data_IF_493190720003
#
_entry.id   IF_493190720003
#
_cell.length_a   1.000
_cell.length_b   1.000
_cell.length_c   1.000
_cell.angle_alpha   90.00
_cell.angle_beta   90.00
_cell.angle_gamma   90.00
#
_symmetry.space_group_name_H-M   'P 1'
#
loop_
_entity.id
_entity.type
_entity.pdbx_description
1 polymer ?
#
# COMPACT_ATOMS: atom_id res chain seq x y z
N UNK A 1 4.51 -7.63 20.10
CA UNK A 1 4.78 -6.53 19.37
C UNK A 1 3.79 -5.39 19.34
N UNK A 2 4.42 -4.27 19.40
CA UNK A 2 3.68 -2.81 20.17
C UNK A 2 3.33 -2.61 18.51
N UNK A 3 2.25 -1.27 18.57
CA UNK A 3 1.76 -0.81 17.46
C UNK A 3 2.62 0.27 16.77
N UNK A 4 2.97 0.93 17.45
CA UNK A 4 4.00 1.91 17.51
C UNK A 4 5.53 0.97 16.75
N UNK A 5 5.39 0.29 17.33
CA UNK A 5 7.37 -0.19 16.62
C UNK A 5 7.11 -1.39 15.37
N UNK A 6 5.71 -1.73 15.30
CA UNK A 6 4.95 -1.87 13.58
C UNK A 6 5.15 -0.72 12.54
N UNK A 7 4.72 0.33 13.32
CA UNK A 7 4.34 1.55 12.58
C UNK A 7 5.99 1.85 12.27
N UNK A 8 6.76 2.11 12.89
CA UNK A 8 8.26 2.10 12.64
C UNK A 8 8.54 1.41 11.70
N UNK A 9 8.72 -0.02 11.62
CA UNK A 9 9.27 -0.89 10.73
C UNK A 9 8.64 -0.74 9.21
N UNK A 10 7.43 -0.31 9.21
CA UNK A 10 6.91 -0.26 7.91
C UNK A 10 7.22 0.86 7.49
N UNK A 11 7.23 2.42 8.23
CA UNK A 11 8.03 3.76 7.89
C UNK A 11 9.38 3.33 7.33
N UNK A 12 10.38 2.66 8.00
CA UNK A 12 11.89 2.27 7.31
C UNK A 12 11.68 1.56 6.25
N UNK A 13 10.76 0.07 6.41
CA UNK A 13 11.32 -0.61 5.04
C UNK A 13 10.38 -0.05 3.86
N UNK A 14 9.44 1.43 4.03
CA UNK A 14 9.55 2.26 2.80
C UNK A 14 10.33 3.08 2.32
N UNK A 15 11.45 3.19 3.31
CA UNK A 15 12.48 4.33 3.06
C UNK A 15 13.49 3.33 2.18
N UNK A 16 13.51 2.03 2.82
CA UNK A 16 14.58 1.12 1.81
C UNK A 16 14.08 0.70 0.68
N UNK A 17 12.65 0.86 0.92
CA UNK A 17 11.82 0.20 -0.47
C UNK A 17 12.35 1.03 -2.06
N UNK A 18 11.90 2.52 -1.56
CA UNK A 18 12.14 3.95 -2.31
C UNK A 18 13.51 3.47 -2.47
N UNK A 19 14.83 3.56 -2.11
CA UNK A 19 16.15 3.15 -2.53
C UNK A 19 16.58 2.32 -3.33
N UNK A 20 15.97 1.14 -2.95
CA UNK A 20 16.03 0.19 -3.86
C UNK A 20 15.41 0.33 -5.22
N UNK A 21 14.10 0.95 -5.25
CA UNK A 21 13.71 1.47 -6.51
C UNK A 21 14.72 1.89 -7.54
N UNK A 22 15.16 3.02 -6.94
CA UNK A 22 15.89 4.01 -7.59
C UNK A 22 17.58 3.36 -8.13
N UNK A 23 17.67 2.56 -7.11
CA UNK A 23 18.74 1.36 -7.64
C UNK A 23 18.42 0.88 -8.86
N UNK A 24 17.27 -0.19 -8.81
CA UNK A 24 16.82 -1.03 -10.15
C UNK A 24 16.54 0.01 -10.91
N UNK A 25 15.79 0.89 -10.82
CA UNK A 25 15.61 2.01 -12.68
C UNK A 25 17.13 2.57 -12.92
N UNK A 26 18.18 2.77 -12.12
CA UNK A 26 19.36 3.26 -12.31
C UNK A 26 20.15 2.45 -12.56
N UNK A 27 20.04 0.80 -12.49
CA UNK A 27 20.87 -0.28 -12.98
C UNK A 27 19.87 -1.16 -12.77
N UNK A 28 19.48 -1.46 -13.96
CA UNK A 28 18.46 -2.95 -14.07
C UNK A 28 19.58 -3.77 -13.72
N UNK A 29 20.75 -4.01 -14.49
CA UNK A 29 21.54 -5.37 -14.27
C UNK A 29 21.70 -5.98 -12.81
N UNK A 30 21.38 -5.07 -11.56
CA UNK A 30 21.69 -5.25 -10.01
C UNK A 30 20.29 -6.48 -9.53
N UNK A 31 19.51 -6.46 -10.44
CA UNK A 31 18.74 -7.33 -9.96
C UNK A 31 18.62 -8.81 -10.51
N UNK A 32 18.83 -9.38 -9.20
CA UNK A 32 18.73 -11.10 -10.00
C UNK A 32 17.46 -11.56 -10.36
N UNK A 33 17.06 -11.36 -11.64
CA UNK A 33 15.46 -12.20 -12.15
C UNK A 33 15.48 -13.33 -11.07
N UNK A 34 14.05 -13.60 -10.62
CA UNK A 34 14.02 -14.31 -9.36
C UNK A 34 12.50 -14.37 -8.90
N UNK A 35 12.26 -14.65 -8.23
CA UNK A 35 11.31 -15.00 -7.25
C UNK A 35 9.52 -14.10 -7.32
N UNK A 36 9.88 -12.92 -7.95
CA UNK A 36 8.99 -11.89 -8.15
C UNK A 36 8.52 -11.70 -9.60
N UNK A 37 7.59 -11.76 -9.99
CA UNK A 37 6.93 -11.22 -11.34
C UNK A 37 7.35 -9.88 -11.58
N UNK A 38 7.14 -8.80 -10.58
CA UNK A 38 7.56 -7.53 -10.86
C UNK A 38 8.20 -6.98 -9.29
N UNK A 39 9.64 -6.86 -9.34
CA UNK A 39 9.97 -6.10 -8.26
C UNK A 39 9.73 -4.51 -7.48
N UNK A 40 10.02 -4.17 -9.01
CA UNK A 40 9.32 -2.65 -8.60
C UNK A 40 7.99 -2.50 -8.46
N UNK A 41 7.18 -3.63 -8.49
CA UNK A 41 5.24 -3.22 -8.63
C UNK A 41 5.64 -3.47 -6.93
N UNK A 42 6.21 -4.52 -5.92
CA UNK A 42 5.63 -4.96 -5.10
C UNK A 42 6.66 -3.82 -3.91
N UNK A 43 8.07 -3.02 -4.82
CA UNK A 43 8.43 -2.23 -3.58
C UNK A 43 7.80 -0.80 -3.88
N UNK A 44 6.94 -0.57 -4.98
CA UNK A 44 6.02 0.70 -4.94
C UNK A 44 4.72 0.41 -3.90
N UNK A 45 4.34 -0.91 -3.99
CA UNK A 45 3.15 -0.73 -2.80
C UNK A 45 3.95 -1.38 -1.39
N UNK A 46 5.34 -1.40 -0.84
CA UNK A 46 5.76 -1.04 0.13
C UNK A 46 6.05 0.49 0.70
N UNK A 47 6.29 1.57 -0.61
CA UNK A 47 6.29 2.87 -0.53
C UNK A 47 4.59 3.43 -0.30
N UNK A 48 3.86 3.06 -0.79
CA UNK A 48 2.59 2.89 -0.75
C UNK A 48 2.00 3.09 0.72
N UNK A 49 2.24 1.97 1.59
CA UNK A 49 1.97 1.25 2.48
C UNK A 49 2.81 2.22 3.45
N UNK A 50 3.70 2.60 2.85
CA UNK A 50 4.65 3.37 4.56
C UNK A 50 4.13 4.99 4.39
N UNK A 51 3.64 5.18 3.10
CA UNK A 51 2.91 6.62 2.96
C UNK A 51 2.09 7.23 3.71
N UNK A 52 1.27 5.92 3.91
CA UNK A 52 -0.29 5.87 4.57
C UNK A 52 -0.27 5.82 5.78
N UNK A 53 0.87 5.40 6.29
CA UNK A 53 0.99 5.00 7.74
C UNK A 53 1.59 6.21 8.07
N UNK A 54 2.59 7.04 7.79
CA UNK A 54 3.10 8.68 7.52
C UNK A 54 2.07 9.00 8.16
N UNK A 55 1.11 9.64 6.99
CA UNK A 55 0.10 10.44 6.55
C UNK A 55 -0.96 9.91 8.02
N UNK A 56 -1.20 9.06 8.27
CA UNK A 56 -1.74 8.57 9.93
C UNK A 56 -1.30 9.36 11.05
N UNK A 57 0.00 8.78 11.43
CA UNK A 57 1.03 9.16 12.24
C UNK A 57 0.60 10.93 12.36
N UNK A 58 0.71 11.38 11.29
CA UNK A 58 0.49 12.78 11.04
C UNK A 58 -0.96 13.39 11.29
N UNK A 59 -1.76 12.69 11.97
CA UNK A 59 -3.28 12.73 11.60
C UNK A 59 -3.93 12.93 10.30
N UNK A 60 -3.44 12.89 9.01
CA UNK A 60 -3.92 13.46 7.93
C UNK A 60 -4.59 12.84 7.19
N UNK A 61 -4.97 11.29 7.47
CA UNK A 61 -5.78 10.58 7.59
C UNK A 61 -7.04 10.63 8.37
N UNK A 62 -7.88 11.77 8.38
CA UNK A 62 -8.88 11.90 8.96
C UNK A 62 -10.07 10.78 9.22
N UNK A 63 -10.45 10.57 10.68
CA UNK A 63 -11.48 9.95 10.54
C UNK A 63 -12.66 9.55 9.82
N UNK A 64 -12.86 10.96 9.27
CA UNK A 64 -13.94 11.56 8.24
C UNK A 64 -14.14 10.69 6.99
N UNK A 65 -12.63 11.02 6.51
CA UNK A 65 -12.11 10.26 4.92
C UNK A 65 -11.68 8.96 5.16
N UNK A 66 -12.11 8.09 6.47
CA UNK A 66 -11.89 6.17 6.50
C UNK A 66 -13.32 6.22 6.32
N UNK A 67 -14.11 6.60 7.03
CA UNK A 67 -15.61 6.75 7.37
C UNK A 67 -16.29 6.78 5.68
N UNK A 68 -16.20 7.53 4.73
CA UNK A 68 -16.57 7.78 3.65
C UNK A 68 -15.90 6.70 2.88
N UNK A 69 -14.73 5.70 2.79
CA UNK A 69 -14.01 4.81 1.75
C UNK A 69 -14.62 3.62 1.85
N UNK A 70 -14.90 3.36 3.87
CA UNK A 70 -15.52 2.18 4.46
C UNK A 70 -17.25 2.32 3.57
N UNK A 71 -17.76 3.55 3.92
CA UNK A 71 -19.78 3.65 3.16
C UNK A 71 -19.30 3.61 1.89
N UNK A 72 -18.45 3.74 0.73
CA UNK A 72 -18.43 3.78 -0.21
C UNK A 72 -17.95 1.96 -0.65
N UNK A 73 -17.18 1.40 0.10
CA UNK A 73 -16.75 0.00 -0.13
C UNK A 73 -18.11 -0.04 0.13
N UNK A 74 -18.88 -0.53 1.09
CA UNK A 74 -19.93 -1.28 1.10
C UNK A 74 -21.47 -0.93 0.16
N UNK A 75 -21.28 -0.09 0.00
CA UNK A 75 -22.22 0.58 -1.27
C UNK A 75 -21.75 0.39 -2.51
N UNK A 76 -21.00 -0.33 -2.71
CA UNK A 76 -20.40 -0.91 -3.98
C UNK A 76 -20.56 -2.07 -4.02
N UNK A 77 -20.53 -2.76 -2.79
CA UNK A 77 -20.21 -4.50 -2.43
C UNK A 77 -21.56 -4.97 -2.49
N UNK A 78 -22.71 -4.26 -2.05
CA UNK A 78 -24.03 -4.11 -2.56
C UNK A 78 -24.76 -4.10 -3.52
N UNK A 79 -23.77 -3.16 -4.83
CA UNK A 79 -24.21 -2.42 -6.07
C UNK A 79 -23.89 -3.95 -6.65
N UNK A 80 -22.74 -4.34 -6.40
CA UNK A 80 -22.04 -5.71 -7.31
C UNK A 80 -23.44 -6.84 -7.09
N UNK A 81 -23.30 -7.24 -5.98
CA UNK A 81 -24.43 -7.88 -5.69
C UNK A 81 -25.67 -8.07 -6.28
N UNK A 82 -26.75 -6.47 -6.16
CA UNK A 82 -27.32 -6.24 -7.20
C UNK A 82 -27.41 -7.05 -8.96
N UNK A 83 -26.65 -7.04 -9.66
CA UNK A 83 -26.18 -7.55 -11.20
C UNK A 83 -26.12 -9.09 -11.08
N UNK A 84 -25.90 -9.73 -10.17
CA UNK A 84 -25.83 -11.64 -10.36
C UNK A 84 -26.99 -12.30 -10.44
N UNK A 85 -27.95 -12.04 -10.26
CA UNK A 85 -29.66 -12.76 -9.98
C UNK A 85 -30.96 -12.09 -11.34
N UNK A 86 -30.90 -11.70 -12.36
CA UNK A 86 -31.86 -11.81 -13.42
C UNK A 86 -31.27 -12.56 -14.61
N UNK A 87 -31.82 -14.01 -14.18
CA UNK A 87 -32.45 -15.26 -15.09
C UNK A 87 -33.74 -14.57 -15.64
#
# INVERSE_FOLDING_TARGET
MNRSKLVAEVVEAGRIAAHNLNVIQSNPEAVKHGEFESIEDYLLMVIRVAEIEKARLAGRTSLRTRLKYLVSSILRDERSKGKGDAA
#
